data_IF_504024354279
#
_entry.id   IF_504024354279
#
_cell.length_a   1.000
_cell.length_b   1.000
_cell.length_c   1.000
_cell.angle_alpha   90.00
_cell.angle_beta   90.00
_cell.angle_gamma   90.00
#
_symmetry.space_group_name_H-M   'P 1'
#
loop_
_entity.id
_entity.type
_entity.pdbx_description
1 polymer ?
#
# COMPACT_ATOMS: atom_id res chain seq x y z
N UNK A 1 1.91 -18.72 -2.16
CA UNK A 1 2.31 -17.21 -1.20
C UNK A 1 3.02 -16.17 -2.45
N UNK A 2 4.14 -16.08 -2.56
CA UNK A 2 5.00 -14.93 -3.58
C UNK A 2 4.49 -14.77 -5.01
N UNK A 3 4.40 -15.98 -5.11
CA UNK A 3 4.11 -16.00 -6.86
C UNK A 3 3.19 -14.88 -7.70
N UNK A 4 2.37 -14.27 -6.91
CA UNK A 4 1.24 -13.64 -7.57
C UNK A 4 1.32 -12.13 -6.57
N UNK A 5 2.50 -11.56 -6.29
CA UNK A 5 2.75 -10.46 -5.55
C UNK A 5 2.53 -9.60 -6.43
N UNK A 6 2.83 -8.97 -7.29
CA UNK A 6 2.33 -8.21 -8.54
C UNK A 6 1.26 -7.93 -9.51
N UNK A 7 0.86 -9.23 -9.07
CA UNK A 7 -0.88 -9.48 -9.54
C UNK A 7 -1.52 -9.10 -8.41
N UNK A 8 -2.21 -7.42 -8.49
CA UNK A 8 -3.27 -7.07 -7.83
C UNK A 8 -4.79 -7.69 -8.52
N UNK A 9 -4.96 -8.41 -9.29
CA UNK A 9 -6.34 -8.79 -9.39
C UNK A 9 -6.51 -10.66 -9.06
N UNK A 10 -5.37 -11.25 -8.50
CA UNK A 10 -5.22 -12.35 -7.56
C UNK A 10 -6.09 -12.21 -6.47
N UNK A 11 -6.84 -12.97 -6.02
CA UNK A 11 -7.35 -13.24 -5.15
C UNK A 11 -6.82 -14.35 -3.92
N UNK A 12 -6.23 -13.68 -2.67
CA UNK A 12 -5.37 -14.04 -1.65
C UNK A 12 -5.92 -14.37 -0.90
N UNK A 13 -5.45 -16.16 -0.15
CA UNK A 13 -5.72 -16.68 0.96
C UNK A 13 -5.56 -15.73 2.10
N UNK A 14 -6.12 -15.91 3.14
CA UNK A 14 -5.03 -14.60 4.72
C UNK A 14 -3.45 -15.05 4.55
N UNK A 15 -3.05 -16.19 4.69
CA UNK A 15 -2.12 -16.58 4.78
C UNK A 15 -1.06 -15.82 3.57
N UNK A 16 -1.63 -15.80 2.37
CA UNK A 16 -1.07 -14.66 1.39
C UNK A 16 -1.11 -13.66 1.38
N UNK A 17 -2.75 -13.14 1.58
CA UNK A 17 -2.43 -11.51 2.08
C UNK A 17 -1.51 -11.17 3.36
N UNK A 18 -1.50 -11.94 4.32
CA UNK A 18 -0.36 -11.19 5.29
C UNK A 18 1.02 -11.65 4.92
N UNK A 19 1.48 -12.40 3.48
CA UNK A 19 2.47 -12.34 3.01
C UNK A 19 2.70 -11.57 1.72
N UNK A 20 1.76 -10.62 1.05
CA UNK A 20 1.64 -9.74 0.33
C UNK A 20 2.04 -8.51 1.23
N UNK A 21 1.32 -8.11 2.02
CA UNK A 21 1.85 -6.95 3.53
C UNK A 21 3.30 -7.07 4.08
N UNK A 22 3.92 -7.71 4.53
CA UNK A 22 4.94 -8.24 4.56
C UNK A 22 6.10 -7.82 3.69
N UNK A 23 5.77 -8.27 2.55
CA UNK A 23 6.42 -7.85 0.89
C UNK A 23 6.38 -6.07 0.93
N UNK A 24 5.55 -5.59 0.93
CA UNK A 24 4.93 -4.21 0.55
C UNK A 24 5.35 -3.71 1.21
N UNK A 25 5.88 -3.67 2.96
CA UNK A 25 5.71 -3.41 3.89
C UNK A 25 7.60 -3.24 3.72
N UNK A 26 8.18 -3.90 3.56
CA UNK A 26 9.94 -4.34 3.20
C UNK A 26 9.63 -3.26 2.11
N UNK A 27 8.78 -3.36 1.12
CA UNK A 27 9.61 -2.98 -0.30
C UNK A 27 9.50 -1.28 -0.07
N UNK A 28 8.62 -1.10 0.86
CA UNK A 28 8.47 0.50 1.48
C UNK A 28 9.27 1.11 2.45
N UNK A 29 9.78 0.24 3.27
CA UNK A 29 10.68 0.74 3.89
C UNK A 29 12.29 1.06 3.21
N UNK A 30 12.65 -0.21 2.41
CA UNK A 30 13.59 0.44 1.30
C UNK A 30 13.61 1.44 0.61
N UNK A 31 12.37 2.10 0.30
CA UNK A 31 11.96 2.92 -0.84
C UNK A 31 12.41 4.44 0.28
N UNK A 32 11.15 4.44 1.16
CA UNK A 32 11.62 5.07 2.00
C UNK A 32 13.06 5.32 2.65
N UNK A 33 14.10 4.34 2.85
CA UNK A 33 15.65 4.73 3.01
C UNK A 33 16.24 5.17 1.49
N UNK A 34 16.20 4.43 0.49
CA UNK A 34 16.75 5.20 -0.66
C UNK A 34 16.04 6.98 -0.53
N UNK A 35 14.99 6.83 -0.80
CA UNK A 35 14.73 8.42 -1.48
C UNK A 35 14.92 9.34 0.41
N UNK A 36 14.95 9.15 1.52
CA UNK A 36 15.35 9.70 2.24
C UNK A 36 17.00 9.63 2.73
N UNK A 37 17.57 8.79 2.21
CA UNK A 37 18.62 9.05 2.22
C UNK A 37 19.42 10.01 0.56
N UNK A 38 18.61 10.14 0.06
CA UNK A 38 19.34 10.60 -1.26
C UNK A 38 18.69 12.47 -0.82
N UNK A 39 17.75 12.51 -0.25
CA UNK A 39 17.24 14.16 0.30
C UNK A 39 18.07 14.53 1.04
N UNK A 40 18.89 13.81 1.74
CA UNK A 40 19.51 13.92 3.41
C UNK A 40 21.06 14.33 3.15
N UNK A 41 21.60 14.37 1.51
CA UNK A 41 22.99 14.11 1.16
C UNK A 41 23.52 15.72 1.54
N UNK A 42 22.73 16.62 1.47
CA UNK A 42 23.44 17.78 1.59
C UNK A 42 22.92 18.44 3.12
N UNK A 43 22.83 17.30 4.18
CA UNK A 43 22.33 17.87 5.70
C UNK A 43 23.79 17.97 5.85
N UNK A 44 23.75 19.45 7.19
CA UNK A 44 25.00 19.55 7.79
C UNK A 44 25.43 18.64 9.16
N UNK A 45 24.36 18.33 9.61
CA UNK A 45 24.03 17.35 10.87
C UNK A 45 23.81 16.08 10.71
N UNK A 46 24.09 15.14 11.21
CA UNK A 46 23.03 13.80 11.27
C UNK A 46 21.56 13.82 12.02
N UNK A 47 21.65 14.57 12.79
CA UNK A 47 20.10 15.09 13.87
C UNK A 47 19.18 15.93 12.18
N UNK A 48 19.56 16.82 11.36
CA UNK A 48 18.79 17.24 10.23
C UNK A 48 18.90 16.21 9.61
N UNK A 49 19.46 15.39 9.34
CA UNK A 49 19.26 14.61 8.01
C UNK A 49 18.44 13.03 8.65
N UNK A 50 18.66 12.67 10.18
CA UNK A 50 17.15 12.05 10.46
C UNK A 50 15.80 12.57 10.53
N UNK A 51 15.68 13.68 10.91
CA UNK A 51 14.54 14.34 10.76
C UNK A 51 14.08 14.54 9.32
N UNK A 52 14.73 15.10 8.79
CA UNK A 52 14.41 14.92 7.47
C UNK A 52 14.26 13.64 6.52
N UNK A 53 14.66 12.81 7.06
CA UNK A 53 14.77 11.04 6.69
C UNK A 53 13.24 10.80 7.28
N UNK A 54 13.13 11.25 8.05
CA UNK A 54 11.55 10.31 9.03
C UNK A 54 10.48 11.09 8.20
N UNK A 55 10.37 12.76 7.59
CA UNK A 55 9.36 13.58 6.80
C UNK A 55 9.12 12.77 5.80
N UNK A 56 10.50 12.25 4.55
CA UNK A 56 10.36 12.26 3.45
C UNK A 56 9.87 10.78 3.62
N UNK A 57 10.19 9.96 4.29
CA UNK A 57 9.49 8.25 5.20
C UNK A 57 8.17 8.02 5.40
N UNK A 58 7.80 9.49 6.10
CA UNK A 58 6.18 9.69 5.76
C UNK A 58 5.64 9.90 4.65
N UNK A 59 5.80 10.89 3.65
CA UNK A 59 5.46 10.78 2.53
C UNK A 59 5.46 9.54 1.48
N UNK A 60 6.81 9.24 1.56
CA UNK A 60 6.64 7.40 0.79
C UNK A 60 5.51 6.77 1.30
N UNK A 61 5.51 6.64 2.76
CA UNK A 61 4.58 5.53 2.85
C UNK A 61 2.99 5.97 3.00
N UNK A 62 2.43 7.08 2.39
CA UNK A 62 1.45 7.67 2.54
C UNK A 62 1.11 7.59 0.92
N UNK A 63 1.83 7.74 0.05
CA UNK A 63 1.85 8.04 -1.05
C UNK A 63 2.51 6.44 -1.85
N UNK A 64 2.52 5.55 -1.40
CA UNK A 64 3.21 4.10 -1.52
C UNK A 64 1.85 3.37 -1.57
N UNK A 65 0.87 3.91 0.33
CA UNK A 65 -0.32 3.04 0.27
C UNK A 65 -1.44 3.36 -0.70
N UNK A 66 -1.26 4.62 -0.93
CA UNK A 66 -2.27 5.49 -1.94
C UNK A 66 -2.34 4.74 -3.20
N UNK A 67 -0.60 4.66 -3.60
CA UNK A 67 -0.89 3.75 -5.02
C UNK A 67 -1.18 2.45 -5.45
N UNK A 68 -0.69 1.58 -4.00
CA UNK A 68 -0.63 0.18 -3.99
C UNK A 68 -2.52 -0.24 -3.89
N UNK A 69 -3.43 0.29 -2.92
CA UNK A 69 -5.07 0.70 -2.56
C UNK A 69 -5.38 1.06 -3.78
N UNK A 70 -5.14 2.06 -4.92
CA UNK A 70 -5.75 2.54 -6.14
C UNK A 70 -5.20 1.13 -7.18
N UNK A 71 -4.21 0.29 -7.34
CA UNK A 71 -4.27 -0.55 -8.22
C UNK A 71 -4.52 -1.52 -7.72
N UNK A 72 -5.13 -2.05 -6.56
CA UNK A 72 -5.77 -3.47 -6.39
C UNK A 72 -7.27 -2.82 -6.67
N UNK A 73 -7.95 -1.43 -6.37
CA UNK A 73 -9.09 -0.99 -6.88
C UNK A 73 -9.64 -1.13 -8.41
N UNK A 74 -8.63 -0.55 -8.56
CA UNK A 74 -8.45 -0.71 -10.33
C UNK A 74 -8.50 -2.34 -10.94
N UNK A 75 -7.36 -2.72 -10.58
CA UNK A 75 -7.50 -4.17 -11.19
C UNK A 75 -8.55 -5.58 -10.65
N UNK A 76 -8.79 -4.77 -9.39
CA UNK A 76 -10.39 -5.92 -9.05
C UNK A 76 -11.44 -5.20 -9.67
N UNK A 77 -11.65 -3.99 -10.06
CA UNK A 77 -12.72 -3.71 -10.76
C UNK A 77 -13.61 -2.84 -9.64
N UNK A 78 -13.53 -2.75 -8.23
CA UNK A 78 -13.66 -2.95 -6.85
C UNK A 78 -14.90 -1.70 -7.02
N UNK A 79 -13.95 -0.54 -7.92
CA UNK A 79 -14.69 0.67 -7.76
C UNK A 79 -16.57 0.77 -8.04
N UNK A 80 -16.91 -0.53 -8.67
CA UNK A 80 -18.15 -0.57 -8.85
C UNK A 80 -19.13 -0.72 -7.24
N UNK A 81 -18.28 -0.70 -5.99
CA UNK A 81 -19.02 -0.36 -4.92
C UNK A 81 -18.42 0.90 -4.18
N UNK A 82 -18.97 1.58 -3.45
CA UNK A 82 -18.43 2.75 -2.71
C UNK A 82 -18.16 2.71 -1.70
N UNK A 83 -18.15 1.45 -0.99
CA UNK A 83 -16.96 1.54 -0.02
C UNK A 83 -15.76 1.00 0.09
N UNK A 84 -15.67 0.32 -1.42
CA UNK A 84 -14.09 0.16 -1.41
C UNK A 84 -13.18 1.21 -1.97
N UNK A 85 -14.00 2.41 -2.27
CA UNK A 85 -13.47 3.57 -2.54
C UNK A 85 -12.93 4.36 -1.37
N UNK A 86 -14.00 4.39 -0.73
CA UNK A 86 -13.18 4.58 0.81
C UNK A 86 -12.50 4.41 1.41
N UNK A 87 -12.38 3.21 1.44
CA UNK A 87 -11.57 1.70 1.91
C UNK A 87 -9.76 2.65 1.38
N UNK A 88 -9.91 2.41 0.03
CA UNK A 88 -8.80 3.09 -0.73
C UNK A 88 -8.64 4.33 0.14
N UNK A 89 -9.29 4.99 0.20
CA UNK A 89 -8.98 6.78 0.36
C UNK A 89 -8.61 6.59 1.96
N UNK A 90 -8.88 5.48 2.71
CA UNK A 90 -8.65 5.30 4.29
C UNK A 90 -7.38 4.65 4.61
N UNK A 91 -7.14 4.00 3.66
CA UNK A 91 -6.00 3.60 3.39
C UNK A 91 -4.44 4.51 3.59
N UNK A 92 -4.19 5.62 3.03
CA UNK A 92 -3.37 6.25 3.20
C UNK A 92 -3.59 7.31 3.83
N UNK A 93 -5.09 7.47 4.92
CA UNK A 93 -5.12 8.48 6.06
C UNK A 93 -4.84 7.69 7.20
N UNK A 94 -4.72 6.19 7.34
CA UNK A 94 -4.16 5.19 8.11
C UNK A 94 -2.88 4.83 8.35
N UNK A 95 -2.07 5.48 7.24
CA UNK A 95 -0.62 5.50 6.81
C UNK A 95 0.28 6.69 7.68
N UNK A 96 -0.72 8.23 7.82
CA UNK A 96 -0.15 9.33 8.54
C UNK A 96 -0.44 8.91 9.79
N UNK A 97 -1.15 7.92 10.39
CA UNK A 97 -0.78 8.01 11.90
C UNK A 97 0.45 6.89 11.87
N UNK A 98 0.30 5.80 11.61
CA UNK A 98 1.23 4.55 12.13
C UNK A 98 2.62 4.29 11.01
N UNK A 99 2.49 5.32 9.74
CA UNK A 99 3.14 4.99 8.66
C UNK A 99 2.86 3.75 7.55
N UNK A 100 3.19 2.76 6.62
CA UNK A 100 3.03 2.24 6.33
C UNK A 100 2.66 0.74 7.01
N UNK A 101 2.84 0.54 8.31
CA UNK A 101 2.01 -0.97 9.16
C UNK A 101 1.00 -0.25 8.73
N UNK A 102 -0.11 0.33 9.82
CA UNK A 102 -1.49 1.26 9.41
C UNK A 102 -2.10 1.00 8.02
N UNK A 103 -1.13 1.63 7.30
CA UNK A 103 -1.90 2.10 5.71
C UNK A 103 -1.63 0.91 4.75
N UNK A 104 -1.01 -0.15 5.25
CA UNK A 104 -1.17 -1.82 4.43
C UNK A 104 -2.17 -2.66 4.72
N UNK A 105 -2.76 -2.65 6.12
CA UNK A 105 -3.55 -3.07 6.67
C UNK A 105 -4.57 -3.62 5.70
N UNK A 106 -5.30 -2.39 5.33
CA UNK A 106 -6.19 -2.05 4.38
C UNK A 106 -6.24 -2.65 3.35
N UNK A 107 -5.19 -2.19 2.29
CA UNK A 107 -4.98 -2.68 0.97
C UNK A 107 -4.47 -4.39 0.74
N UNK A 108 -4.05 -4.98 1.87
CA UNK A 108 -4.17 -6.18 2.33
C UNK A 108 -5.32 -7.18 2.26
N UNK A 109 -6.28 -6.45 3.07
CA UNK A 109 -7.13 -7.06 3.34
C UNK A 109 -8.81 -6.75 2.40
N UNK A 110 -7.79 -5.76 1.33
CA UNK A 110 -8.76 -5.91 0.05
C UNK A 110 -8.42 -6.75 -0.87
N UNK A 111 -7.03 -7.34 -0.99
CA UNK A 111 -6.23 -8.78 -1.81
C UNK A 111 -7.47 -9.46 -1.28
N UNK A 112 -7.76 -9.98 -0.18
CA UNK A 112 -8.98 -11.25 -0.35
C UNK A 112 -10.09 -10.86 -0.75
N UNK A 113 -10.15 -9.79 -1.04
CA UNK A 113 -11.35 -9.74 -1.59
C UNK A 113 -11.53 -10.36 -3.40
N UNK A 114 -12.90 -11.13 -3.47
CA UNK A 114 -12.91 -11.59 -5.30
C UNK A 114 -13.22 -10.53 -6.03
N UNK A 115 -12.48 -10.72 -7.31
CA UNK A 115 -12.99 -9.54 -8.38
C UNK A 115 -14.80 -9.73 -8.30
N UNK A 116 -15.22 -8.44 -9.22
CA UNK A 116 -16.16 -8.29 -9.50
C UNK A 116 -15.87 -8.28 -10.98
N UNK A 117 -16.07 -9.71 -11.19
CA UNK A 117 -16.55 -10.35 -12.44
C UNK A 117 -18.05 -10.41 -12.76
N UNK A 118 -18.52 -9.70 -13.99
CA UNK A 118 -19.75 -9.46 -14.25
C UNK A 118 -20.71 -11.13 -14.12
N UNK A 119 -21.51 -10.32 -13.17
CA UNK A 119 -22.53 -11.23 -12.91
C UNK A 119 -23.19 -11.66 -14.55
N UNK A 120 -22.84 -12.28 -14.63
CA UNK A 120 -23.76 -13.69 -15.85
C UNK A 120 -25.25 -13.14 -15.93
N UNK A 121 -26.23 -12.22 -16.78
CA UNK A 121 -27.49 -11.89 -16.89
C UNK A 121 -28.43 -13.87 -16.58
N UNK A 122 -28.90 -14.40 -15.17
CA UNK A 122 -29.30 -15.31 -14.96
C UNK A 122 -30.74 -14.67 -15.69
N UNK A 123 -30.91 -15.07 -16.48
CA UNK A 123 -32.67 -15.07 -17.72
C UNK A 123 -33.90 -15.01 -16.49
#
# INVERSE_FOLDING_TARGET
>A
MFKNLTDFSYTRNDKEAAGFYFMHLLINFILGAIVGGLVSIDSATYDESFESGLRVGAYVAVLYCLVISFLILVRKRLYKNPLYIILALLSPLAAVFLGSLLGLIIPAFMTTRENISEETPTA
#
